data_IF_431177724010
#
_entry.id   IF_431177724010
#
_cell.length_a   1.000
_cell.length_b   1.000
_cell.length_c   1.000
_cell.angle_alpha   90.00
_cell.angle_beta   90.00
_cell.angle_gamma   90.00
#
_symmetry.space_group_name_H-M   'P 1'
#
loop_
_entity.id
_entity.type
_entity.pdbx_description
1 polymer ?
#
# COMPACT_ATOMS: atom_id res chain seq x y z
N UNK A 1 6.83 -16.89 -14.26
CA UNK A 1 7.40 -18.22 -12.65
C UNK A 1 6.53 -19.07 -12.35
N UNK A 2 6.55 -20.11 -12.43
CA UNK A 2 5.65 -21.25 -11.92
C UNK A 2 5.62 -21.22 -10.28
N UNK A 3 4.60 -21.73 -9.83
CA UNK A 3 4.41 -22.04 -8.12
C UNK A 3 5.46 -23.21 -7.91
N UNK A 4 6.24 -24.09 -9.04
CA UNK A 4 6.59 -24.92 -8.97
C UNK A 4 8.83 -24.75 -8.40
N UNK A 5 8.74 -23.56 -8.62
CA UNK A 5 10.08 -23.27 -8.50
C UNK A 5 10.45 -23.24 -7.28
N UNK A 6 9.54 -22.79 -5.92
CA UNK A 6 9.70 -23.24 -4.30
C UNK A 6 10.16 -24.14 -3.65
N UNK A 7 10.19 -25.30 -4.24
CA UNK A 7 10.57 -26.84 -4.21
C UNK A 7 9.86 -27.27 -2.57
N UNK A 8 8.75 -26.77 -2.53
CA UNK A 8 8.00 -27.25 -1.66
C UNK A 8 6.68 -28.87 -2.39
N UNK A 9 7.20 -29.87 -2.10
CA UNK A 9 5.88 -30.95 -1.92
C UNK A 9 4.79 -30.49 -1.83
N UNK A 10 3.91 -31.10 -2.78
CA UNK A 10 2.44 -31.02 -2.30
C UNK A 10 2.09 -31.63 -0.92
N UNK A 11 2.42 -32.54 -0.29
CA UNK A 11 2.73 -32.83 0.86
C UNK A 11 2.90 -31.99 2.06
N UNK A 12 4.17 -31.39 1.78
CA UNK A 12 4.28 -29.88 2.75
C UNK A 12 3.54 -28.85 2.49
N UNK A 13 2.81 -28.27 1.63
CA UNK A 13 1.56 -27.76 1.37
C UNK A 13 0.56 -28.32 1.99
N UNK A 14 -0.01 -29.19 1.86
CA UNK A 14 -1.13 -29.80 2.81
C UNK A 14 -0.85 -29.76 4.18
N UNK A 15 0.35 -29.99 4.88
CA UNK A 15 0.78 -29.76 6.15
C UNK A 15 0.74 -28.75 6.19
N UNK A 16 1.47 -28.00 5.83
CA UNK A 16 1.11 -25.98 6.08
C UNK A 16 -0.15 -25.94 5.86
N UNK A 17 -1.44 -26.44 5.11
CA UNK A 17 -2.44 -26.05 4.98
C UNK A 17 -3.27 -26.52 6.42
N UNK A 18 -3.25 -27.73 7.02
CA UNK A 18 -3.63 -28.23 7.99
C UNK A 18 -3.16 -27.91 9.38
N UNK A 19 -2.34 -26.70 9.49
CA UNK A 19 -1.47 -26.03 10.51
C UNK A 19 -2.54 -24.33 10.71
N UNK A 20 -3.11 -23.99 9.48
CA UNK A 20 -3.71 -22.77 9.93
C UNK A 20 -4.81 -23.48 10.72
N UNK A 21 -4.67 -22.85 12.04
CA UNK A 21 -5.97 -23.10 12.82
C UNK A 21 -6.93 -22.08 12.09
N UNK A 22 -8.37 -22.32 11.82
CA UNK A 22 -9.22 -21.25 11.69
C UNK A 22 -9.53 -20.56 12.67
N UNK A 23 -9.62 -18.87 12.34
CA UNK A 23 -10.03 -18.46 13.29
C UNK A 23 -11.27 -18.82 14.05
N UNK A 24 -11.21 -18.62 15.09
CA UNK A 24 -12.05 -19.31 16.70
C UNK A 24 -13.68 -18.65 15.62
N UNK A 25 -13.93 -18.60 14.43
CA UNK A 25 -15.31 -18.70 14.12
C UNK A 25 -15.93 -18.59 15.85
N UNK A 26 -16.84 -17.60 16.32
CA UNK A 26 -17.51 -17.74 17.84
C UNK A 26 -17.53 -18.77 17.98
N UNK A 27 -17.33 -19.74 18.72
CA UNK A 27 -17.77 -21.04 19.42
C UNK A 27 -19.13 -21.05 19.04
N UNK A 28 -19.47 -21.83 17.69
CA UNK A 28 -21.31 -22.16 18.21
C UNK A 28 -21.17 -23.33 19.41
N UNK A 29 -22.02 -22.19 20.63
CA UNK A 29 -22.16 -22.87 21.82
C UNK A 29 -23.26 -24.40 21.41
N UNK A 30 -22.73 -24.90 22.33
CA UNK A 30 -23.05 -26.29 22.32
C UNK A 30 -24.60 -26.22 22.12
N UNK A 31 -25.43 -25.26 22.89
CA UNK A 31 -26.95 -24.97 22.45
C UNK A 31 -27.62 -24.45 21.47
N UNK A 32 -26.47 -23.63 20.64
CA UNK A 32 -26.81 -23.16 19.10
C UNK A 32 -26.69 -24.35 17.93
N UNK A 33 -25.83 -25.62 18.39
CA UNK A 33 -25.75 -27.01 17.45
C UNK A 33 -26.99 -27.50 17.77
N UNK A 34 -27.45 -27.90 19.22
CA UNK A 34 -28.53 -29.02 19.41
C UNK A 34 -29.95 -28.99 19.29
N UNK A 35 -30.24 -27.20 19.62
CA UNK A 35 -31.64 -26.77 19.46
C UNK A 35 -32.18 -26.29 18.13
N UNK A 36 -33.35 -26.22 17.55
CA UNK A 36 -34.26 -25.32 16.95
C UNK A 36 -33.69 -24.07 16.71
N UNK A 37 -34.05 -23.66 18.23
CA UNK A 37 -33.64 -21.68 18.58
C UNK A 37 -32.86 -21.86 18.62
N UNK A 38 -31.53 -22.23 18.53
CA UNK A 38 -29.82 -22.11 18.93
C UNK A 38 -29.70 -21.96 17.26
N UNK A 39 -30.10 -22.65 16.59
CA UNK A 39 -29.74 -22.60 14.94
C UNK A 39 -30.40 -21.29 14.67
N UNK A 40 -31.61 -21.01 14.86
CA UNK A 40 -31.96 -19.57 14.41
C UNK A 40 -31.45 -18.71 15.39
N UNK A 41 -30.97 -18.21 16.48
CA UNK A 41 -30.59 -17.51 17.18
C UNK A 41 -29.35 -17.30 16.37
N UNK A 42 -28.22 -18.12 16.11
CA UNK A 42 -26.79 -18.25 15.63
C UNK A 42 -26.96 -17.45 13.81
N UNK A 43 -28.27 -18.35 13.15
CA UNK A 43 -28.64 -17.73 12.00
C UNK A 43 -28.96 -16.16 11.89
N UNK A 44 -29.54 -15.81 12.66
CA UNK A 44 -29.74 -13.97 13.04
C UNK A 44 -28.87 -13.47 13.62
N UNK A 45 -27.47 -13.98 14.39
CA UNK A 45 -26.89 -13.28 14.54
C UNK A 45 -25.84 -13.37 13.31
N UNK A 46 -25.59 -14.26 13.00
CA UNK A 46 -24.51 -13.98 11.57
C UNK A 46 -24.77 -13.20 10.18
N UNK A 47 -26.13 -13.09 10.13
CA UNK A 47 -27.15 -12.01 9.24
C UNK A 47 -26.98 -11.05 9.80
N UNK A 48 -27.18 -10.59 11.10
CA UNK A 48 -26.48 -9.44 11.32
C UNK A 48 -25.41 -8.74 11.13
N UNK A 49 -24.04 -9.78 11.54
CA UNK A 49 -22.65 -9.65 11.77
C UNK A 49 -22.17 -9.59 10.01
N UNK A 50 -22.54 -9.98 9.15
CA UNK A 50 -22.95 -9.81 7.36
C UNK A 50 -23.19 -8.75 7.18
N UNK A 51 -24.61 -8.11 7.78
CA UNK A 51 -24.89 -7.10 7.51
C UNK A 51 -24.25 -5.79 7.98
N UNK A 52 -23.71 -5.68 9.42
CA UNK A 52 -22.82 -4.82 9.26
C UNK A 52 -21.77 -4.79 8.83
N UNK A 53 -21.21 -6.12 8.41
CA UNK A 53 -19.82 -6.00 7.71
C UNK A 53 -20.31 -5.33 5.71
N UNK A 54 -21.69 -5.48 5.44
CA UNK A 54 -21.62 -5.13 4.28
C UNK A 54 -21.81 -3.47 4.71
N UNK A 55 -22.60 -2.66 5.49
CA UNK A 55 -22.58 -1.44 5.54
C UNK A 55 -21.25 -0.92 5.75
N UNK A 56 -19.89 -1.55 6.59
CA UNK A 56 -18.98 -1.42 6.92
C UNK A 56 -17.71 -1.44 5.83
N UNK A 57 -18.10 -1.97 4.55
CA UNK A 57 -17.96 -2.20 3.50
C UNK A 57 -17.97 -1.43 2.48
N UNK A 58 -19.69 -0.75 2.55
CA UNK A 58 -20.09 -0.66 1.06
C UNK A 58 -19.41 0.52 0.98
N UNK A 59 -19.18 1.91 1.45
CA UNK A 59 -19.11 3.07 1.38
C UNK A 59 -17.68 3.03 0.41
N UNK A 60 -16.70 2.00 0.98
CA UNK A 60 -15.16 1.54 0.38
C UNK A 60 -15.40 1.31 -1.32
N UNK A 61 -16.20 0.01 -1.40
CA UNK A 61 -16.16 -0.69 -2.67
C UNK A 61 -17.15 0.31 -3.66
N UNK A 62 -18.38 1.13 -3.26
CA UNK A 62 -19.11 1.48 -3.80
C UNK A 62 -18.77 2.14 -5.62
N UNK A 63 -17.87 2.64 -5.50
CA UNK A 63 -17.00 3.15 -6.27
C UNK A 63 -15.69 2.57 -7.22
N UNK A 64 -15.70 1.28 -6.43
CA UNK A 64 -14.46 0.38 -7.02
C UNK A 64 -14.70 -0.04 -8.87
N UNK A 65 -13.84 -0.08 -9.53
CA UNK A 65 -13.69 -0.22 -11.06
C UNK A 65 -12.91 -0.95 -10.99
N UNK A 66 -13.24 -2.08 -11.89
CA UNK A 66 -12.69 -3.51 -11.75
C UNK A 66 -11.35 -3.44 -12.81
N UNK A 67 -10.88 -2.54 -13.22
CA UNK A 67 -9.66 -1.89 -14.18
C UNK A 67 -9.01 -1.14 -13.31
N UNK A 68 -9.13 -0.42 -12.37
CA UNK A 68 -8.49 0.28 -11.14
C UNK A 68 -7.77 -0.34 -10.07
N UNK A 69 -6.33 -0.58 -10.41
CA UNK A 69 -5.63 -1.41 -9.80
C UNK A 69 -4.98 -0.78 -8.16
N UNK A 70 -5.37 0.67 -8.28
CA UNK A 70 -5.54 2.04 -7.36
C UNK A 70 -6.29 1.40 -6.09
N UNK A 71 -7.33 0.73 -6.26
CA UNK A 71 -8.29 0.18 -5.67
C UNK A 71 -7.94 -0.88 -4.81
N UNK A 72 -6.82 -1.56 -5.27
CA UNK A 72 -6.48 -2.80 -4.61
C UNK A 72 -5.74 -2.13 -3.31
N UNK A 73 -5.19 -1.13 -3.19
CA UNK A 73 -4.00 -0.83 -2.33
C UNK A 73 -5.05 -0.05 -1.26
N UNK A 74 -6.52 0.91 -1.94
CA UNK A 74 -7.53 1.22 -0.79
C UNK A 74 -8.00 0.03 -0.02
N UNK A 75 -8.38 -0.96 -0.83
CA UNK A 75 -9.17 -1.94 0.14
C UNK A 75 -8.27 -2.72 1.09
N UNK A 76 -6.80 -3.03 0.80
CA UNK A 76 -5.81 -3.17 1.91
C UNK A 76 -5.85 -2.41 2.94
N UNK A 77 -5.25 -0.87 2.16
CA UNK A 77 -5.69 -0.29 3.62
C UNK A 77 -6.23 0.00 4.81
N UNK A 78 -7.61 -0.43 3.95
CA UNK A 78 -9.12 -0.14 4.86
C UNK A 78 -8.83 -1.62 5.58
N UNK A 79 -8.40 -2.75 4.89
CA UNK A 79 -8.49 -4.16 5.82
C UNK A 79 -7.23 -4.11 6.75
N UNK A 80 -6.19 -3.62 6.90
CA UNK A 80 -5.19 -3.36 7.77
C UNK A 80 -5.66 -2.28 8.85
N UNK A 81 -6.15 -0.75 8.49
CA UNK A 81 -6.95 -0.64 9.65
C UNK A 81 -7.79 -0.82 10.47
N UNK A 82 -8.62 -1.70 9.56
CA UNK A 82 -9.80 -2.63 10.51
C UNK A 82 -9.37 -3.04 11.63
N UNK A 83 -8.23 -4.03 10.97
CA UNK A 83 -7.59 -5.10 12.06
C UNK A 83 -6.98 -4.43 13.21
N UNK A 84 -5.93 -3.95 12.74
CA UNK A 84 -5.54 -2.84 13.73
C UNK A 84 -6.21 -2.29 14.89
N UNK A 85 -7.39 -1.78 14.57
CA UNK A 85 -8.29 -1.50 15.65
C UNK A 85 -8.91 -2.65 16.16
N UNK A 86 -9.28 -3.20 15.68
CA UNK A 86 -9.44 -4.46 16.71
C UNK A 86 -8.65 -5.13 17.43
N UNK A 87 -7.54 -5.26 16.84
CA UNK A 87 -5.73 -5.63 17.38
C UNK A 87 -5.55 -5.08 19.17
N UNK A 88 -5.53 -3.93 18.84
CA UNK A 88 -5.77 -2.43 19.75
C UNK A 88 -7.00 -2.73 20.99
N UNK A 89 -8.02 -2.90 20.30
CA UNK A 89 -9.15 -2.76 21.45
C UNK A 89 -9.20 -4.08 22.40
N UNK A 90 -8.93 -5.53 21.51
CA UNK A 90 -9.19 -6.10 21.96
C UNK A 90 -8.17 -6.85 23.08
N UNK A 91 -7.20 -6.35 23.11
CA UNK A 91 -5.92 -6.35 24.30
C UNK A 91 -5.61 -7.85 24.33
N UNK A 92 -6.05 -8.89 23.51
CA UNK A 92 -5.72 -10.32 23.79
C UNK A 92 -4.53 -10.69 23.00
N UNK A 93 -3.52 -10.09 22.37
CA UNK A 93 -1.86 -10.69 22.00
C UNK A 93 -0.81 -10.51 22.71
N UNK A 94 -0.26 -11.10 23.06
CA UNK A 94 1.30 -11.11 23.78
C UNK A 94 2.24 -9.95 23.25
N UNK A 95 1.73 -9.78 21.16
CA UNK A 95 2.66 -8.93 20.34
C UNK A 95 2.50 -7.37 20.59
N UNK A 96 0.98 -7.06 20.63
CA UNK A 96 0.57 -6.27 20.53
C UNK A 96 1.15 -4.64 19.82
N UNK A 97 2.62 -4.47 21.11
CA UNK A 97 3.15 -3.47 20.45
C UNK A 97 3.91 -3.61 19.04
N UNK A 98 4.48 -4.31 19.10
CA UNK A 98 5.23 -5.39 17.60
C UNK A 98 4.22 -5.09 15.85
N UNK A 99 3.02 -6.03 16.52
CA UNK A 99 2.18 -5.66 15.47
C UNK A 99 1.61 -4.59 15.36
N UNK A 100 1.41 -3.69 15.86
CA UNK A 100 0.90 -2.46 15.88
C UNK A 100 1.71 -1.63 15.14
N UNK A 101 2.89 -1.69 15.77
CA UNK A 101 3.87 -1.23 14.98
C UNK A 101 4.47 -1.43 13.43
N UNK A 102 4.23 -2.26 13.34
CA UNK A 102 4.25 -3.05 11.89
C UNK A 102 3.34 -2.77 10.70
N UNK A 103 2.12 -3.18 11.66
CA UNK A 103 1.06 -2.30 10.81
C UNK A 103 0.85 -0.67 10.67
N UNK A 104 1.32 -0.22 11.33
CA UNK A 104 1.67 1.23 11.31
C UNK A 104 2.45 1.38 9.95
N UNK A 105 3.39 0.74 10.03
CA UNK A 105 4.44 1.17 9.12
C UNK A 105 3.84 0.37 7.70
N UNK A 106 3.00 -0.02 7.79
CA UNK A 106 2.49 -0.64 6.57
C UNK A 106 1.70 0.24 5.78
N UNK A 107 0.60 0.73 7.02
CA UNK A 107 -0.27 1.87 6.31
C UNK A 107 0.12 3.03 5.78
N UNK A 108 1.41 3.41 6.67
CA UNK A 108 2.24 4.58 6.02
C UNK A 108 2.94 4.32 4.43
N UNK A 109 3.46 3.60 4.34
CA UNK A 109 3.51 2.88 3.04
C UNK A 109 3.27 3.20 1.77
N UNK A 110 1.39 2.12 2.37
CA UNK A 110 0.48 2.20 1.70
C UNK A 110 -0.30 3.30 0.83
N UNK A 111 -0.43 4.32 2.14
CA UNK A 111 -0.83 5.34 1.79
C UNK A 111 0.54 6.41 0.86
N UNK A 112 1.93 6.74 0.93
CA UNK A 112 2.68 7.01 0.41
C UNK A 112 2.60 6.30 -1.44
N UNK A 113 2.70 5.13 -1.09
CA UNK A 113 2.63 4.52 -2.73
C UNK A 113 1.36 5.03 -3.25
N UNK A 114 0.23 4.75 -2.87
CA UNK A 114 -1.01 5.13 -3.07
C UNK A 114 -1.46 6.61 -3.61
N UNK A 115 -0.36 7.52 -3.05
CA UNK A 115 -0.48 8.97 -4.01
C UNK A 115 0.65 8.95 -4.18
N UNK A 116 0.93 8.07 -5.10
CA UNK A 116 2.26 8.11 -5.44
C UNK A 116 3.61 9.31 -4.85
N UNK A 117 3.34 9.36 -3.62
CA UNK A 117 4.28 10.64 -2.93
C UNK A 117 5.93 10.47 -3.53
N UNK A 118 6.16 9.80 -3.64
CA UNK A 118 7.90 9.34 -4.19
C UNK A 118 7.91 9.78 -5.69
N UNK A 119 6.85 9.54 -6.37
CA UNK A 119 7.25 9.72 -8.28
C UNK A 119 6.97 11.29 -7.78
N UNK A 120 5.86 12.14 -6.99
CA UNK A 120 5.31 13.70 -7.14
C UNK A 120 6.74 14.02 -6.18
N UNK A 121 7.57 13.67 -5.37
CA UNK A 121 8.02 15.08 -4.19
C UNK A 121 9.61 15.37 -5.22
N UNK A 122 9.75 14.93 -6.36
CA UNK A 122 10.78 15.36 -7.16
C UNK A 122 10.08 17.02 -8.34
N UNK A 123 8.56 16.89 -8.17
CA UNK A 123 8.25 18.16 -8.82
C UNK A 123 8.09 19.28 -7.86
N UNK A 124 7.87 18.94 -5.96
CA UNK A 124 7.72 20.16 -5.35
C UNK A 124 9.65 20.85 -5.08
N UNK A 125 10.79 20.05 -6.38
CA UNK A 125 12.00 20.55 -5.96
C UNK A 125 12.26 21.28 -7.62
N UNK A 126 11.05 21.42 -8.74
CA UNK A 126 11.25 21.70 -9.80
C UNK A 126 10.99 23.17 -9.87
N UNK A 127 11.43 23.91 -10.27
CA UNK A 127 11.04 25.26 -10.22
C UNK A 127 11.87 26.11 -12.06
N UNK A 128 10.50 26.57 -11.86
CA UNK A 128 10.70 27.59 -13.30
C UNK A 128 10.10 28.79 -13.71
N UNK A 129 11.33 29.54 -14.01
CA UNK A 129 10.59 30.38 -14.05
C UNK A 129 9.99 30.89 -16.15
N UNK A 130 8.66 31.44 -16.20
CA UNK A 130 7.86 31.89 -17.02
C UNK A 130 7.66 32.38 -17.21
N UNK A 131 8.29 32.89 -18.89
CA UNK A 131 8.34 34.47 -19.31
C UNK A 131 6.81 34.14 -20.19
N UNK A 132 6.43 35.09 -20.80
CA UNK A 132 5.56 35.44 -21.58
C UNK A 132 6.03 36.08 -22.75
N UNK A 133 6.67 36.06 -23.95
CA UNK A 133 7.26 36.91 -24.67
C UNK A 133 6.05 37.44 -25.67
N UNK A 134 6.11 38.87 -26.50
CA UNK A 134 5.15 39.13 -27.76
C UNK A 134 5.90 38.44 -28.96
N UNK A 135 4.96 37.68 -29.80
CA UNK A 135 5.51 36.87 -31.29
C UNK A 135 5.33 38.37 -32.42
N UNK A 136 6.90 38.51 -32.77
CA UNK A 136 6.50 40.01 -33.62
C UNK A 136 5.90 40.17 -34.71
N UNK A 137 5.68 38.59 -35.39
CA UNK A 137 4.80 38.62 -36.63
C UNK A 137 3.35 38.36 -36.34
N UNK A 138 2.73 38.55 -34.89
CA UNK A 138 1.30 38.10 -34.21
C UNK A 138 1.13 38.27 -33.29
N UNK A 139 0.92 39.64 -32.87
CA UNK A 139 0.51 40.10 -31.47
C UNK A 139 -0.86 39.55 -30.38
N UNK A 140 -1.73 38.49 -31.32
CA UNK A 140 -2.28 37.73 -30.64
C UNK A 140 -1.82 36.65 -30.06
N UNK A 141 -0.64 36.20 -30.58
CA UNK A 141 -0.13 35.40 -29.76
C UNK A 141 1.17 35.30 -28.66
N UNK A 142 1.84 34.28 -27.63
CA UNK A 142 2.74 34.65 -27.10
C UNK A 142 3.36 33.54 -27.38
N UNK A 143 4.73 33.81 -27.14
CA UNK A 143 5.79 32.83 -26.85
C UNK A 143 6.45 32.52 -25.33
N UNK A 144 6.27 30.93 -25.15
CA UNK A 144 6.58 30.90 -23.73
C UNK A 144 7.41 30.29 -23.67
N UNK A 145 8.67 31.04 -22.43
CA UNK A 145 10.27 30.40 -22.32
C UNK A 145 9.86 29.99 -20.87
N UNK A 146 10.52 28.95 -20.74
CA UNK A 146 10.76 28.04 -19.73
C UNK A 146 12.04 28.61 -19.15
N UNK A 147 12.40 29.16 -17.88
CA UNK A 147 13.80 28.71 -17.22
C UNK A 147 14.06 28.07 -16.71
N UNK A 148 14.55 26.88 -16.47
CA UNK A 148 14.70 26.08 -15.04
C UNK A 148 15.72 26.22 -14.17
N UNK A 149 15.53 26.50 -12.70
CA UNK A 149 16.41 26.23 -11.64
C UNK A 149 16.64 25.09 -11.50
N UNK A 150 18.13 25.05 -11.31
CA UNK A 150 19.04 23.82 -11.35
C UNK A 150 19.08 23.23 -9.97
N UNK A 151 19.20 24.23 -8.84
CA UNK A 151 19.71 24.50 -7.29
C UNK A 151 18.75 23.79 -6.68
N UNK A 152 17.48 23.45 -6.88
CA UNK A 152 16.50 22.79 -6.08
C UNK A 152 17.02 21.51 -5.84
N UNK A 153 17.33 21.08 -7.55
CA UNK A 153 17.45 19.54 -7.71
C UNK A 153 18.87 18.80 -7.17
N UNK A 154 19.66 19.96 -6.49
CA UNK A 154 21.08 19.30 -6.31
C UNK A 154 20.46 19.11 -4.18
N UNK A 155 19.41 20.02 -3.42
CA UNK A 155 18.66 19.54 -2.59
C UNK A 155 17.84 17.88 -2.64
N UNK A 156 17.25 17.19 -3.13
CA UNK A 156 16.29 16.59 -3.86
C UNK A 156 17.82 15.76 -3.81
N UNK A 157 18.33 15.73 -4.69
CA UNK A 157 19.14 14.48 -4.84
C UNK A 157 20.45 14.70 -3.68
N UNK A 158 20.57 15.12 -2.88
CA UNK A 158 21.48 15.45 -1.71
C UNK A 158 21.01 14.91 -0.31
N UNK A 159 18.80 14.63 -0.39
CA UNK A 159 18.67 13.77 0.39
C UNK A 159 18.24 12.32 0.44
N UNK A 160 18.62 11.88 -1.03
CA UNK A 160 18.89 10.27 -1.13
C UNK A 160 20.03 9.48 -1.41
N UNK A 161 20.85 10.05 -1.38
CA UNK A 161 22.45 9.62 -1.67
C UNK A 161 22.25 8.14 -2.12
N UNK A 162 21.41 7.39 -1.43
CA UNK A 162 21.63 6.10 -1.03
C UNK A 162 21.10 5.47 -2.43
N UNK A 163 19.78 5.93 -2.97
CA UNK A 163 19.24 5.96 -4.32
C UNK A 163 19.87 6.54 -5.07
N UNK A 164 20.27 7.99 -5.53
CA UNK A 164 21.33 8.25 -6.33
C UNK A 164 22.25 7.30 -6.94
N UNK A 165 23.28 6.75 -6.25
CA UNK A 165 23.74 5.73 -5.98
C UNK A 165 23.63 4.26 -6.80
N UNK A 166 22.38 3.46 -6.30
CA UNK A 166 21.61 2.84 -6.76
C UNK A 166 21.41 3.09 -7.97
N UNK A 167 20.31 4.09 -8.79
CA UNK A 167 20.35 4.61 -10.06
C UNK A 167 21.38 4.22 -11.29
N UNK A 168 22.69 5.33 -10.31
CA UNK A 168 23.98 5.66 -10.87
C UNK A 168 24.24 3.70 -11.78
N UNK A 169 23.85 3.01 -10.24
CA UNK A 169 24.78 1.59 -10.66
C UNK A 169 23.66 0.91 -11.86
N UNK A 170 22.35 1.00 -12.02
CA UNK A 170 21.64 0.64 -12.25
C UNK A 170 21.56 1.44 -14.42
N UNK A 171 21.90 2.70 -14.11
CA UNK A 171 21.62 3.27 -15.70
C UNK A 171 22.73 3.90 -15.69
N UNK A 172 23.52 3.82 -15.25
CA UNK A 172 24.95 4.75 -15.51
C UNK A 172 24.74 5.95 -14.79
N UNK A 173 25.71 7.08 -15.28
CA UNK A 173 26.17 8.51 -14.79
C UNK A 173 24.99 9.08 -15.80
N UNK A 174 24.21 10.24 -14.98
CA UNK A 174 22.97 10.86 -16.32
C UNK A 174 23.84 12.61 -15.63
N UNK A 175 24.15 13.05 -16.96
CA UNK A 175 24.80 13.92 -17.44
C UNK A 175 23.13 14.99 -16.91
N UNK A 176 22.30 14.81 -17.39
CA UNK A 176 20.93 16.26 -17.15
C UNK A 176 20.26 15.63 -15.47
N UNK A 177 20.46 16.51 -14.74
CA UNK A 177 19.60 16.60 -13.31
C UNK A 177 18.52 16.20 -13.39
N UNK A 178 17.79 16.94 -14.38
CA UNK A 178 15.92 16.83 -14.38
C UNK A 178 15.90 15.01 -14.20
N UNK A 179 16.25 14.51 -15.41
CA UNK A 179 16.38 12.99 -15.67
C UNK A 179 16.63 12.39 -14.33
N UNK A 180 18.19 12.48 -13.84
CA UNK A 180 18.40 11.85 -12.59
C UNK A 180 17.55 12.01 -11.22
N UNK A 181 17.03 12.90 -11.02
CA UNK A 181 16.00 13.43 -10.19
C UNK A 181 14.69 12.10 -10.52
N UNK A 182 14.03 12.43 -11.57
CA UNK A 182 12.84 11.59 -12.00
C UNK A 182 13.56 9.95 -11.85
N UNK A 183 14.67 9.45 -12.27
CA UNK A 183 15.13 8.08 -12.15
C UNK A 183 15.07 7.67 -10.78
N UNK A 184 15.72 8.95 -9.78
CA UNK A 184 15.50 8.53 -8.19
C UNK A 184 14.10 8.79 -7.53
N UNK A 185 12.99 9.33 -7.94
CA UNK A 185 11.98 9.17 -7.51
C UNK A 185 11.21 7.77 -8.05
N UNK A 186 11.58 7.76 -9.16
CA UNK A 186 10.67 5.99 -9.29
C UNK A 186 11.57 4.88 -8.90
N UNK A 187 13.40 5.05 -8.53
CA UNK A 187 13.54 4.41 -7.38
C UNK A 187 13.23 4.16 -6.23
N UNK A 188 12.95 4.97 -5.30
CA UNK A 188 12.12 5.28 -4.05
C UNK A 188 10.85 4.92 -4.32
N UNK A 189 9.92 5.25 -5.49
CA UNK A 189 8.88 4.59 -5.33
C UNK A 189 9.01 2.70 -5.34
N UNK A 190 9.59 2.35 -6.53
CA UNK A 190 9.74 1.13 -6.38
C UNK A 190 10.59 0.36 -4.80
N UNK A 191 11.23 0.97 -4.48
CA UNK A 191 11.85 0.24 -2.97
C UNK A 191 10.53 0.42 -2.28
N UNK A 192 9.96 1.41 -2.04
CA UNK A 192 8.66 1.85 -1.01
C UNK A 192 7.61 0.54 -1.39
N UNK A 193 7.43 0.40 -2.83
CA UNK A 193 6.86 -0.62 -3.13
C UNK A 193 7.21 -2.04 -2.53
N UNK A 194 8.30 -2.28 -2.59
CA UNK A 194 9.07 -3.91 -2.27
C UNK A 194 9.19 -3.77 -1.06
N UNK A 195 9.48 -2.61 -0.41
CA UNK A 195 9.27 -2.68 1.30
C UNK A 195 8.64 -3.05 1.82
N UNK A 196 7.04 -2.45 1.73
CA UNK A 196 5.64 -2.42 1.72
C UNK A 196 5.26 -4.35 1.42
N UNK A 197 5.33 -4.67 0.63
CA UNK A 197 4.99 -6.18 0.12
C UNK A 197 5.47 -7.40 1.18
N UNK A 198 7.45 -6.69 1.06
CA UNK A 198 8.17 -7.72 2.05
C UNK A 198 7.47 -7.86 3.53
N UNK A 199 6.95 -6.50 4.29
CA UNK A 199 6.18 -6.36 5.37
C UNK A 199 4.81 -7.44 5.04
N UNK A 200 4.08 -7.11 4.16
CA UNK A 200 2.46 -7.90 4.10
C UNK A 200 3.25 -9.53 4.09
N UNK A 201 3.90 -9.87 3.12
CA UNK A 201 4.56 -11.31 3.37
C UNK A 201 5.27 -12.00 4.74
N UNK A 202 5.93 -10.97 5.12
CA UNK A 202 6.46 -11.54 6.46
C UNK A 202 5.42 -11.64 7.16
N UNK A 203 4.71 -10.85 8.14
CA UNK A 203 3.59 -10.34 8.73
C UNK A 203 2.19 -10.64 8.90
N UNK A 204 1.82 -10.73 8.06
CA UNK A 204 0.30 -10.54 7.64
C UNK A 204 -0.78 -11.89 8.30
N UNK A 205 0.36 -12.89 8.38
CA UNK A 205 0.19 -13.79 8.87
C UNK A 205 0.23 -13.98 10.64
N UNK A 206 0.92 -13.18 11.05
CA UNK A 206 1.09 -13.04 12.66
C UNK A 206 0.09 -12.04 12.98
N UNK A 207 -0.90 -11.26 12.17
CA UNK A 207 -1.77 -9.97 13.01
C UNK A 207 -2.91 -10.76 13.47
N UNK A 208 -3.13 -12.29 12.80
CA UNK A 208 -4.11 -12.93 13.56
C UNK A 208 -3.76 -13.64 14.61
N UNK A 209 -2.77 -14.11 15.09
CA UNK A 209 -2.65 -14.50 15.93
C UNK A 209 -2.88 -14.27 17.36
#
# INVERSE_FOLDING_TARGET
MSLLDFGLSGKDIKKKMKTYKQLPIPEDTAWERSTLFGKLHWRIRNFLTSFHNLIKWFPIIWNDRDWDGHFILIILQKKIEFQRKELVNANRHTRIESDNRDMTLALNLLERVKEEYYNLECMDYWDNDITFNDVPDNPELKSIDFEEKWENYDEFLTKYPSSVRGVIKEHGEQDDKKRLCLLVSYYNHKKANKLLFRILEEKVSYWWD
#
